data_IF_530416132150
#
_entry.id   IF_530416132150
#
_cell.length_a   1.000
_cell.length_b   1.000
_cell.length_c   1.000
_cell.angle_alpha   90.00
_cell.angle_beta   90.00
_cell.angle_gamma   90.00
#
_symmetry.space_group_name_H-M   'P 1'
#
loop_
_entity.id
_entity.type
_entity.pdbx_description
1 polymer ?
#
# COMPACT_ATOMS: atom_id res chain seq x y z
N UNK A 1 -9.70 7.12 0.96
CA UNK A 1 -8.28 7.68 1.64
C UNK A 1 -8.43 7.39 2.50
N UNK A 2 -7.42 6.67 3.61
CA UNK A 2 -7.70 6.30 5.04
C UNK A 2 -6.14 7.38 5.65
N UNK A 3 -5.81 6.80 6.88
CA UNK A 3 -4.41 7.47 7.19
C UNK A 3 -3.79 6.59 8.09
N UNK A 4 -2.96 6.05 8.53
CA UNK A 4 -2.55 5.07 9.22
C UNK A 4 -0.64 6.15 9.87
N UNK A 5 -0.37 5.69 11.25
CA UNK A 5 0.54 6.11 11.65
C UNK A 5 2.02 5.41 11.09
N UNK A 6 2.65 6.43 10.27
CA UNK A 6 3.78 5.44 9.40
C UNK A 6 5.06 6.00 10.79
N UNK A 7 5.28 4.82 11.16
CA UNK A 7 6.97 4.85 12.26
C UNK A 7 8.10 5.47 11.89
N UNK A 8 8.34 5.23 10.70
CA UNK A 8 9.22 5.74 10.27
C UNK A 8 9.99 7.53 10.06
N UNK A 9 8.43 8.00 10.03
CA UNK A 9 8.59 9.74 9.83
C UNK A 9 7.97 10.22 11.30
N UNK A 10 7.17 9.01 12.39
CA UNK A 10 6.85 9.01 13.12
C UNK A 10 5.57 9.85 13.04
N UNK A 11 4.47 10.09 12.24
CA UNK A 11 3.43 11.10 11.66
C UNK A 11 2.50 9.94 11.20
N UNK A 12 1.14 10.50 11.10
CA UNK A 12 -0.07 10.28 10.54
C UNK A 12 -0.02 10.56 9.06
N UNK A 13 0.08 9.67 8.62
CA UNK A 13 0.42 10.04 6.66
C UNK A 13 -0.91 9.35 6.14
N UNK A 14 -1.24 9.86 4.34
CA UNK A 14 -2.54 9.43 3.75
C UNK A 14 -2.02 8.66 3.25
N UNK A 15 -2.74 7.79 3.42
CA UNK A 15 -3.17 5.88 2.32
C UNK A 15 -4.16 5.90 1.31
N UNK A 16 -3.66 5.08 0.36
CA UNK A 16 -4.37 5.24 -0.68
C UNK A 16 -4.49 2.83 -0.20
N UNK A 17 -5.93 2.52 0.52
CA UNK A 17 -5.94 1.04 0.25
C UNK A 17 -5.84 0.16 -0.97
N UNK A 18 -4.62 -0.29 -1.10
CA UNK A 18 -4.80 -0.87 -2.83
C UNK A 18 -5.21 -2.61 -2.70
N UNK A 19 -5.25 -3.09 -2.23
CA UNK A 19 -5.49 -4.23 -1.23
C UNK A 19 -5.87 -5.42 0.22
N UNK A 20 -6.99 -5.81 0.35
CA UNK A 20 -7.06 -6.64 1.55
C UNK A 20 -6.67 -7.86 1.60
N UNK A 21 -5.81 -8.13 2.75
CA UNK A 21 -4.86 -9.67 2.06
C UNK A 21 -5.67 -10.58 3.94
N UNK A 22 -6.82 -11.00 4.15
CA UNK A 22 -7.50 -11.86 5.28
C UNK A 22 -7.13 -13.47 4.94
N UNK A 23 -6.90 -13.83 6.18
CA UNK A 23 -6.83 -15.19 6.45
C UNK A 23 -7.73 -15.67 7.83
N UNK A 24 -7.83 -16.63 8.22
CA UNK A 24 -8.59 -17.25 9.31
C UNK A 24 -8.18 -16.62 10.87
N UNK A 25 -7.08 -15.49 10.76
CA UNK A 25 -6.59 -15.20 11.76
C UNK A 25 -6.06 -13.74 12.06
N UNK A 26 -5.90 -13.05 10.70
CA UNK A 26 -5.71 -11.79 10.76
C UNK A 26 -6.20 -11.04 9.73
N UNK A 27 -6.04 -10.16 9.31
CA UNK A 27 -6.50 -9.08 8.63
C UNK A 27 -5.59 -7.95 8.03
N UNK A 28 -5.04 -7.68 6.77
CA UNK A 28 -4.55 -6.88 6.51
C UNK A 28 -4.58 -6.14 5.56
N UNK A 29 -3.72 -4.72 5.51
CA UNK A 29 -4.08 -3.59 4.33
C UNK A 29 -3.11 -3.90 3.65
N UNK A 30 -2.94 -3.85 2.15
CA UNK A 30 -1.81 -3.13 1.17
C UNK A 30 -2.22 -2.24 1.21
N UNK A 31 -1.38 -1.00 1.54
CA UNK A 31 -1.56 0.27 1.10
C UNK A 31 -0.32 1.10 0.29
N UNK A 32 -0.86 2.56 -0.47
CA UNK A 32 0.12 2.93 -0.79
C UNK A 32 0.49 4.31 0.01
N UNK A 33 1.27 4.75 0.50
CA UNK A 33 1.62 6.51 0.40
C UNK A 33 1.11 7.30 -0.17
N UNK A 34 0.42 7.75 -0.02
CA UNK A 34 -0.21 8.80 -1.30
C UNK A 34 0.60 9.78 -1.45
N UNK A 35 1.30 10.07 -0.48
CA UNK A 35 2.32 11.63 -0.24
C UNK A 35 4.03 11.05 -0.42
N UNK A 36 4.16 10.16 -0.58
CA UNK A 36 5.72 9.40 -0.31
C UNK A 36 6.00 8.29 -1.41
N UNK A 37 5.18 7.70 -1.77
CA UNK A 37 5.08 6.92 -2.81
C UNK A 37 5.74 4.90 -2.24
N UNK A 38 6.06 5.00 -1.08
CA UNK A 38 6.18 3.72 -0.45
C UNK A 38 4.53 2.74 0.18
N UNK A 39 5.26 1.51 0.05
CA UNK A 39 4.21 0.84 -0.30
C UNK A 39 4.22 -0.24 1.61
N UNK A 40 2.85 -0.33 1.77
CA UNK A 40 3.01 -0.85 3.39
C UNK A 40 2.03 -1.75 3.86
N UNK A 41 1.93 -2.71 4.43
CA UNK A 41 1.44 -3.94 4.89
C UNK A 41 1.47 -3.87 6.19
N UNK A 42 -0.38 -3.20 6.52
CA UNK A 42 -0.33 -3.00 8.07
C UNK A 42 -1.97 -3.74 8.68
N UNK A 43 -2.11 -4.20 9.48
CA UNK A 43 -3.04 -4.62 10.20
C UNK A 43 -4.27 -3.37 10.11
N UNK A 44 -5.22 -4.33 9.17
CA UNK A 44 -6.68 -3.29 8.95
C UNK A 44 -7.39 -2.86 10.06
N UNK A 45 -7.24 -2.69 11.36
CA UNK A 45 -7.22 -2.28 12.48
C UNK A 45 -6.72 -1.07 12.73
N UNK A 46 -5.50 -0.52 12.39
CA UNK A 46 -4.78 0.61 12.66
C UNK A 46 -5.03 1.68 11.49
N UNK A 47 -5.93 1.34 10.46
CA UNK A 47 -6.37 2.20 9.76
C UNK A 47 -7.37 3.42 9.89
N UNK A 48 -7.30 4.84 9.98
CA UNK A 48 -8.44 4.94 10.46
C UNK A 48 -9.11 5.86 9.33
N UNK A 49 -10.02 6.26 9.64
CA UNK A 49 -10.49 7.50 8.24
C UNK A 49 -10.10 8.90 8.22
N UNK A 50 -9.95 8.94 7.09
CA UNK A 50 -9.46 10.49 6.91
C UNK A 50 -10.17 11.39 7.11
N UNK A 51 -9.76 12.78 8.13
CA UNK A 51 -10.69 13.49 8.41
C UNK A 51 -10.64 14.29 6.84
N UNK A 52 -12.01 14.95 6.44
CA UNK A 52 -12.18 15.89 5.00
C UNK A 52 -11.13 16.59 4.99
N UNK A 53 -10.94 17.48 5.36
CA UNK A 53 -9.55 18.34 5.43
C UNK A 53 -8.50 17.65 5.07
N UNK A 54 -8.26 16.62 4.72
CA UNK A 54 -6.69 15.74 4.91
C UNK A 54 -6.58 15.11 3.25
N UNK A 55 -8.74 15.51 2.98
CA UNK A 55 -8.68 15.38 1.40
C UNK A 55 -8.74 16.62 0.13
N UNK A 56 -8.36 17.58 0.93
CA UNK A 56 -8.46 18.87 -0.28
C UNK A 56 -6.70 19.18 -0.92
N UNK A 57 -6.13 18.26 -0.13
CA UNK A 57 -4.73 18.62 -0.85
C UNK A 57 -4.43 17.24 -1.76
N UNK A 58 -4.10 17.12 -3.10
CA UNK A 58 -3.88 16.42 -4.01
C UNK A 58 -2.78 15.55 -3.52
N UNK A 59 -2.65 13.92 -4.01
CA UNK A 59 -1.62 13.52 -3.92
C UNK A 59 -0.15 13.65 -4.31
N UNK A 60 0.69 13.84 -3.45
CA UNK A 60 1.99 14.55 -3.96
C UNK A 60 2.86 12.86 -4.94
N UNK A 61 2.37 12.03 -4.96
CA UNK A 61 3.19 11.20 -5.53
C UNK A 61 2.75 10.96 -7.16
N UNK A 62 3.73 10.53 -8.02
CA UNK A 62 3.22 10.31 -9.31
C UNK A 62 4.27 9.09 -9.81
N UNK A 63 3.27 8.08 -10.31
CA UNK A 63 4.49 6.81 -10.43
C UNK A 63 4.83 7.31 -12.12
N UNK A 64 6.14 7.48 -12.27
CA UNK A 64 6.70 7.26 -13.71
C UNK A 64 7.81 6.09 -14.39
N UNK A 65 7.94 5.46 -15.23
CA UNK A 65 8.41 4.83 -15.97
C UNK A 65 9.79 5.43 -16.81
N UNK A 66 10.71 4.76 -16.77
CA UNK A 66 12.29 5.03 -17.56
C UNK A 66 12.01 4.71 -18.83
N UNK A 67 11.77 5.63 -19.58
CA UNK A 67 11.73 5.50 -21.19
C UNK A 67 13.40 4.64 -21.80
N UNK A 68 13.17 4.48 -22.72
CA UNK A 68 14.56 3.70 -23.38
C UNK A 68 15.55 2.69 -22.61
N UNK A 69 14.61 2.43 -21.75
CA UNK A 69 15.93 1.11 -21.34
C UNK A 69 14.84 -0.36 -20.60
N UNK A 70 15.59 -1.40 -20.96
CA UNK A 70 14.74 -2.73 -20.92
C UNK A 70 15.51 -3.70 -20.05
N UNK A 71 14.69 -4.41 -19.18
CA UNK A 71 14.87 -4.90 -18.39
C UNK A 71 16.03 -5.91 -19.11
N UNK A 72 17.20 -6.37 -18.42
CA UNK A 72 18.11 -7.71 -19.32
C UNK A 72 17.85 -8.68 -18.56
N UNK A 73 17.86 -9.19 -17.20
CA UNK A 73 16.86 -9.75 -16.72
C UNK A 73 15.37 -10.21 -16.76
N UNK A 74 14.89 -11.80 -16.98
CA UNK A 74 13.65 -11.66 -16.25
C UNK A 74 13.21 -11.33 -14.99
N UNK A 75 12.51 -10.89 -14.31
CA UNK A 75 11.91 -11.06 -13.05
C UNK A 75 10.28 -11.78 -12.65
N UNK A 76 10.27 -12.97 -12.92
CA UNK A 76 9.37 -14.00 -12.36
C UNK A 76 8.51 -13.51 -11.05
N UNK A 77 7.29 -12.99 -11.03
CA UNK A 77 6.60 -12.68 -9.49
C UNK A 77 6.11 -14.38 -9.58
N UNK A 78 6.59 -15.21 -8.74
CA UNK A 78 5.71 -16.66 -8.40
C UNK A 78 5.38 -16.00 -6.98
N UNK A 79 3.81 -16.71 -7.38
CA UNK A 79 3.07 -16.41 -6.86
C UNK A 79 2.41 -18.00 -5.94
N UNK A 80 2.76 -18.51 -4.86
CA UNK A 80 2.43 -19.41 -4.69
C UNK A 80 0.81 -19.69 -4.52
N UNK A 81 0.07 -20.14 -5.33
CA UNK A 81 -0.81 -20.35 -5.61
C UNK A 81 -1.40 -21.77 -4.13
N UNK A 82 -1.54 -21.70 -2.71
CA UNK A 82 -2.28 -22.59 -2.05
C UNK A 82 -3.36 -23.11 -2.47
N UNK A 83 -3.15 -23.92 -3.40
CA UNK A 83 -4.41 -25.02 -3.50
C UNK A 83 -5.15 -25.03 -1.97
N UNK A 84 -6.58 -24.33 -2.06
CA UNK A 84 -6.92 -25.13 -0.30
C UNK A 84 -7.17 -26.34 -0.90
N UNK A 85 -7.04 -27.06 0.02
CA UNK A 85 -7.40 -28.95 0.60
C UNK A 85 -8.42 -28.14 1.58
N UNK A 86 -9.47 -28.33 1.12
CA UNK A 86 -10.70 -28.71 1.69
C UNK A 86 -11.83 -28.36 0.65
#
# INVERSE_FOLDING_TARGET
VCVVYWAVIKSWSRVLVESIITDSVSCQARCLLVDHGERLVVPSDQIRIAMLNFLQLPFWVRKFHLARIKPTTLRVCVHEIKAGLM
#
